data_IF_502679234886
#
_entry.id   IF_502679234886
#
_cell.length_a   1.000
_cell.length_b   1.000
_cell.length_c   1.000
_cell.angle_alpha   90.00
_cell.angle_beta   90.00
_cell.angle_gamma   90.00
#
_symmetry.space_group_name_H-M   'P 1'
#
loop_
_entity.id
_entity.type
_entity.pdbx_description
1 polymer ?
#
# COMPACT_ATOMS: atom_id res chain seq x y z
N UNK A 1 9.49 -8.39 12.03
CA UNK A 1 9.99 -7.96 11.43
C UNK A 1 9.13 -6.25 10.99
N UNK A 2 10.04 -5.37 10.51
CA UNK A 2 8.78 -3.99 10.44
C UNK A 2 8.68 -3.74 9.18
N UNK A 3 7.41 -4.48 8.50
CA UNK A 3 6.13 -3.67 8.46
C UNK A 3 5.45 -2.62 8.74
N UNK A 4 4.99 -1.68 8.17
CA UNK A 4 4.44 0.33 8.64
C UNK A 4 3.29 -0.09 8.12
N UNK A 5 2.10 0.25 8.64
CA UNK A 5 0.76 0.88 8.12
C UNK A 5 1.07 2.29 7.91
N UNK A 6 1.25 2.65 6.68
CA UNK A 6 1.20 3.94 6.15
C UNK A 6 -0.29 4.55 5.83
N UNK A 7 -0.94 5.19 6.59
CA UNK A 7 -1.92 5.96 6.22
C UNK A 7 -2.19 7.02 5.16
N UNK A 8 -2.83 6.71 3.98
CA UNK A 8 -3.43 8.15 3.65
C UNK A 8 -3.41 9.26 4.52
N UNK A 9 -2.84 10.27 3.48
CA UNK A 9 -3.34 11.54 4.64
C UNK A 9 -4.84 11.26 4.62
N UNK A 10 -5.62 11.64 5.45
CA UNK A 10 -7.09 11.79 5.24
C UNK A 10 -7.13 13.07 5.14
N UNK A 11 -7.24 13.67 4.28
CA UNK A 11 -7.47 14.85 3.37
C UNK A 11 -9.09 15.00 4.18
N UNK A 12 -9.00 16.16 5.21
CA UNK A 12 -10.74 16.42 5.49
C UNK A 12 -11.43 16.11 4.72
N UNK A 13 -12.53 16.17 4.31
CA UNK A 13 -13.69 16.86 3.25
C UNK A 13 -13.62 18.22 3.48
N UNK A 14 -12.33 18.60 2.49
CA UNK A 14 -12.89 20.50 2.58
C UNK A 14 -13.71 20.86 2.04
N UNK A 15 -15.24 20.95 2.04
CA UNK A 15 -16.29 21.61 1.27
C UNK A 15 -15.64 23.07 0.78
N UNK A 16 -14.99 23.29 -0.25
CA UNK A 16 -15.23 24.62 -0.79
C UNK A 16 -14.43 25.63 -0.19
N UNK A 17 -13.24 26.22 -0.50
CA UNK A 17 -13.00 27.43 -1.08
C UNK A 17 -12.21 28.05 -2.16
N UNK A 18 -13.04 28.87 -3.37
CA UNK A 18 -11.78 29.85 -4.38
C UNK A 18 -11.14 30.53 -4.05
N UNK A 19 -9.41 30.68 -4.23
CA UNK A 19 -8.68 31.43 -4.06
C UNK A 19 -7.73 31.17 -5.44
N UNK A 20 -7.56 32.22 -6.18
CA UNK A 20 -6.87 32.56 -7.62
C UNK A 20 -5.23 32.84 -7.07
N UNK A 21 -4.54 32.79 -7.27
CA UNK A 21 -3.41 33.67 -7.64
C UNK A 21 -2.14 32.70 -8.21
N UNK A 22 -2.01 33.06 -9.50
CA UNK A 22 -0.72 33.43 -10.54
C UNK A 22 0.19 33.51 -9.98
N UNK A 23 1.60 32.93 -10.20
CA UNK A 23 2.98 33.28 -10.03
C UNK A 23 4.02 32.32 -11.27
N UNK A 24 4.32 33.28 -12.48
CA UNK A 24 5.32 32.39 -13.22
C UNK A 24 6.71 32.71 -12.76
N UNK A 25 7.51 31.54 -13.40
CA UNK A 25 8.80 31.64 -13.91
C UNK A 25 10.08 30.17 -13.54
N UNK A 26 10.37 30.04 -14.48
CA UNK A 26 11.88 29.32 -14.54
C UNK A 26 11.68 27.89 -14.66
N UNK A 27 11.68 27.59 -15.61
CA UNK A 27 11.88 25.79 -16.49
C UNK A 27 13.50 25.91 -15.83
N UNK A 28 13.91 25.37 -15.35
CA UNK A 28 15.48 24.95 -14.97
C UNK A 28 15.91 23.37 -16.25
N UNK A 29 16.17 23.55 -17.03
CA UNK A 29 16.74 22.22 -17.43
C UNK A 29 17.36 21.45 -16.71
N UNK A 30 16.96 20.21 -15.55
CA UNK A 30 16.99 19.30 -15.07
C UNK A 30 17.03 18.26 -16.29
N UNK A 31 18.22 17.76 -16.68
CA UNK A 31 18.19 16.37 -17.45
C UNK A 31 17.84 15.21 -16.29
N UNK A 32 16.25 14.64 -16.61
CA UNK A 32 16.14 13.79 -16.01
C UNK A 32 16.74 12.50 -16.44
N UNK A 33 17.22 11.92 -15.85
CA UNK A 33 17.62 10.44 -15.80
C UNK A 33 16.33 9.73 -16.20
N UNK A 34 16.02 8.33 -17.31
CA UNK A 34 15.10 7.91 -17.47
C UNK A 34 14.38 6.93 -16.62
N UNK A 35 13.51 8.08 -15.67
CA UNK A 35 12.80 7.36 -15.03
C UNK A 35 12.22 5.81 -15.35
N UNK A 36 12.91 5.22 -15.29
CA UNK A 36 12.14 3.81 -15.67
C UNK A 36 11.20 3.63 -14.86
N UNK A 37 9.78 3.83 -15.27
CA UNK A 37 8.36 3.63 -14.80
C UNK A 37 8.47 2.39 -14.64
N UNK A 38 9.02 2.00 -13.02
CA UNK A 38 8.57 0.54 -12.48
C UNK A 38 7.34 -0.02 -12.58
N UNK A 39 7.14 -0.73 -13.56
CA UNK A 39 5.64 -0.87 -13.92
C UNK A 39 5.05 -1.31 -12.84
N UNK A 40 3.81 -0.67 -12.28
CA UNK A 40 3.25 -1.56 -11.54
C UNK A 40 2.32 -2.43 -11.63
N UNK A 41 1.95 -3.85 -11.07
CA UNK A 41 1.46 -5.09 -11.63
C UNK A 41 0.00 -4.81 -10.77
N UNK A 42 -1.34 -5.73 -10.90
CA UNK A 42 -2.60 -5.59 -10.51
C UNK A 42 -1.99 -6.95 -9.42
N UNK A 43 -2.33 -7.06 -8.38
CA UNK A 43 -2.56 -8.42 -7.47
C UNK A 43 -2.23 -9.38 -8.09
N UNK A 44 -1.67 -10.51 -7.76
CA UNK A 44 -1.88 -12.21 -7.70
C UNK A 44 -3.41 -12.46 -8.04
N UNK A 45 -4.20 -12.93 -8.81
CA UNK A 45 -5.11 -13.06 -8.97
C UNK A 45 -6.12 -13.90 -7.78
N UNK A 46 -5.12 -15.01 -7.21
CA UNK A 46 -5.27 -15.47 -6.32
C UNK A 46 -5.42 -15.11 -4.74
N UNK A 47 -4.30 -14.59 -4.38
CA UNK A 47 -4.36 -13.90 -3.39
C UNK A 47 -5.53 -12.49 -3.39
N UNK A 48 -5.89 -11.77 -4.18
CA UNK A 48 -6.88 -11.05 -4.47
C UNK A 48 -8.26 -11.45 -4.34
N UNK A 49 -8.57 -12.74 -5.05
CA UNK A 49 -9.53 -13.86 -4.49
C UNK A 49 -10.26 -13.90 -3.46
N UNK A 50 -8.92 -14.55 -2.64
CA UNK A 50 -8.78 -14.87 -1.85
C UNK A 50 -9.34 -14.40 -0.74
N UNK A 51 -8.48 -13.09 -0.69
CA UNK A 51 -8.62 -11.94 0.62
C UNK A 51 -10.43 -10.92 0.11
N UNK A 52 -10.46 -11.18 -0.77
CA UNK A 52 -11.94 -10.24 -1.29
C UNK A 52 -13.36 -11.49 -0.69
N UNK A 53 -12.71 -12.78 -0.63
CA UNK A 53 -13.72 -13.58 -0.19
C UNK A 53 -13.83 -13.45 1.28
N UNK A 54 -12.59 -13.27 1.99
CA UNK A 54 -12.64 -13.53 3.66
C UNK A 54 -12.88 -11.93 4.25
N UNK A 55 -12.43 -11.19 3.59
CA UNK A 55 -12.74 -9.29 3.65
C UNK A 55 -14.57 -8.53 3.64
N UNK A 56 -14.87 -9.36 2.06
CA UNK A 56 -15.91 -8.78 1.61
C UNK A 56 -15.69 -7.62 0.84
N UNK A 57 -14.29 -6.94 1.05
CA UNK A 57 -13.84 -5.73 0.03
C UNK A 57 -13.17 -5.83 -1.38
N UNK A 58 -13.89 -4.85 -2.34
CA UNK A 58 -12.88 -4.95 -3.55
C UNK A 58 -11.93 -4.56 -3.42
N UNK A 59 -10.93 -5.72 -3.79
CA UNK A 59 -9.70 -5.26 -4.23
C UNK A 59 -8.81 -4.98 -5.79
N UNK A 60 -9.74 -4.99 -6.82
CA UNK A 60 -9.40 -4.90 -8.01
C UNK A 60 -8.65 -3.55 -8.59
N UNK A 61 -8.76 -2.47 -7.69
CA UNK A 61 -7.61 -1.33 -7.72
C UNK A 61 -6.50 -1.42 -7.04
N UNK A 62 -6.04 -2.14 -6.51
CA UNK A 62 -4.94 -2.52 -5.39
C UNK A 62 -3.82 -2.65 -6.71
N UNK A 63 -2.81 -1.73 -6.71
CA UNK A 63 -1.34 -1.67 -7.50
C UNK A 63 -0.56 -2.11 -6.38
N UNK A 64 0.72 -3.67 -6.62
CA UNK A 64 1.70 -3.73 -6.92
C UNK A 64 3.36 -3.10 -7.06
N UNK A 65 4.12 -2.69 -6.24
CA UNK A 65 5.02 -1.49 -7.01
C UNK A 65 6.07 -3.09 -6.25
N UNK A 66 6.52 -4.02 -7.34
CA UNK A 66 7.81 -4.54 -6.97
C UNK A 66 9.33 -3.75 -7.57
N UNK A 67 10.41 -4.55 -6.82
CA UNK A 67 11.26 -3.70 -6.77
C UNK A 67 11.74 -2.52 -5.96
N UNK A 68 10.87 -1.89 -5.31
CA UNK A 68 10.74 -0.25 -5.28
C UNK A 68 11.84 -0.57 -4.32
N UNK A 69 12.19 1.07 -4.24
CA UNK A 69 13.39 2.01 -3.77
C UNK A 69 12.49 2.47 -2.39
N UNK A 70 11.75 2.82 -2.71
CA UNK A 70 10.65 3.63 -1.50
C UNK A 70 10.23 3.17 -0.21
N UNK A 71 10.67 2.00 -0.01
CA UNK A 71 9.93 0.85 1.72
C UNK A 71 12.08 1.23 2.38
N UNK A 72 12.99 1.38 1.42
CA UNK A 72 14.32 1.59 1.99
C UNK A 72 14.73 3.33 2.40
N UNK A 73 13.81 4.05 1.72
CA UNK A 73 13.93 5.44 2.28
C UNK A 73 12.44 6.22 3.53
N UNK A 74 12.30 4.68 4.19
CA UNK A 74 11.40 4.40 6.07
C UNK A 74 12.11 3.21 6.90
N UNK A 75 13.49 2.65 6.22
CA UNK A 75 13.80 1.67 6.48
C UNK A 75 13.11 0.38 6.40
N UNK A 76 12.38 0.09 5.80
CA UNK A 76 11.00 -1.06 5.81
C UNK A 76 11.60 -1.94 4.78
N UNK A 77 10.78 -3.00 5.02
CA UNK A 77 11.20 -3.69 3.67
C UNK A 77 9.64 -4.30 3.06
N UNK A 78 8.95 -3.56 3.35
CA UNK A 78 7.51 -3.47 2.71
C UNK A 78 6.60 -2.51 2.63
N UNK A 79 5.47 -1.81 2.92
CA UNK A 79 4.86 -1.14 3.27
C UNK A 79 3.34 -0.90 2.19
N UNK A 80 2.10 -0.65 2.76
CA UNK A 80 0.81 -0.46 1.70
C UNK A 80 0.58 1.04 2.59
N UNK A 81 -0.27 1.77 1.44
CA UNK A 81 -0.70 3.25 1.55
C UNK A 81 -1.64 3.23 0.38
N UNK A 82 -2.90 3.22 0.90
CA UNK A 82 -4.11 3.01 0.24
C UNK A 82 -4.55 1.89 -0.60
N UNK A 83 -4.05 2.08 -2.02
CA UNK A 83 -4.23 1.45 -2.55
C UNK A 83 -3.15 0.82 -3.30
N UNK A 84 -1.93 0.85 -2.92
CA UNK A 84 -1.17 0.82 -2.96
C UNK A 84 -0.20 0.13 -2.21
N UNK A 85 0.77 -0.93 -2.88
CA UNK A 85 1.75 -1.77 -1.98
C UNK A 85 3.71 -1.65 -2.68
N UNK A 86 4.24 -1.28 -1.86
CA UNK A 86 5.21 -1.26 -2.44
C UNK A 86 6.51 -2.63 -1.83
N UNK A 87 7.44 -2.77 -2.20
CA UNK A 87 7.94 -4.58 -1.95
C UNK A 87 9.59 -3.53 -2.30
N UNK A 88 10.17 -4.11 -1.12
CA UNK A 88 11.65 -3.77 -1.18
C UNK A 88 11.56 -5.01 -2.36
N UNK A 89 13.49 -5.09 -3.23
CA UNK A 89 13.99 -6.27 -3.83
C UNK A 89 14.00 -7.45 -3.18
N UNK A 90 13.51 -8.65 -3.79
CA UNK A 90 13.15 -9.86 -2.72
C UNK A 90 12.41 -10.08 -1.54
N UNK A 91 11.52 -8.95 -1.74
CA UNK A 91 10.57 -9.11 -0.06
C UNK A 91 9.12 -9.37 -0.75
N UNK A 92 8.65 -9.99 -1.80
CA UNK A 92 7.34 -10.85 -2.33
C UNK A 92 6.60 -11.70 -1.20
N UNK A 93 7.58 -11.94 -0.23
CA UNK A 93 6.77 -12.95 0.71
C UNK A 93 5.93 -11.50 1.59
N UNK A 94 6.37 -10.40 1.60
CA UNK A 94 5.16 -9.81 2.26
C UNK A 94 4.19 -9.47 1.94
N UNK A 95 3.78 -9.30 0.62
CA UNK A 95 2.68 -9.27 0.06
C UNK A 95 1.11 -9.79 0.24
N UNK A 96 0.64 -10.53 1.39
CA UNK A 96 -0.13 -11.03 1.91
C UNK A 96 -0.88 -10.67 2.98
N UNK A 97 0.63 -9.78 3.80
CA UNK A 97 0.47 -8.90 4.75
C UNK A 97 0.27 -7.57 4.61
N UNK A 98 0.97 -7.37 3.55
CA UNK A 98 0.64 -5.45 3.20
C UNK A 98 -0.82 -5.72 2.93
N UNK A 99 -1.19 -6.70 1.84
CA UNK A 99 -2.29 -6.50 1.75
C UNK A 99 -3.35 -6.65 2.72
N UNK A 100 -3.36 -7.01 3.55
CA UNK A 100 -3.92 -7.35 4.56
C UNK A 100 -4.37 -5.80 5.29
N UNK A 101 -3.02 -4.92 5.31
CA UNK A 101 -3.40 -3.58 5.85
C UNK A 101 -3.87 -2.91 4.90
N UNK A 102 -4.00 -2.91 3.79
CA UNK A 102 -4.76 -2.39 2.71
C UNK A 102 -6.83 -2.58 2.79
N UNK A 103 -6.88 -3.24 3.28
CA UNK A 103 -8.29 -4.21 3.59
C UNK A 103 -8.62 -3.23 5.42
N UNK A 104 -7.81 -3.01 6.21
CA UNK A 104 -7.85 -2.92 7.21
C UNK A 104 -8.43 -0.98 7.50
N UNK A 105 -7.33 -0.51 5.99
CA UNK A 105 -7.52 1.08 5.58
C UNK A 105 -8.62 1.22 4.69
N UNK A 106 -9.02 0.04 4.27
CA UNK A 106 -10.71 0.52 3.38
C UNK A 106 -11.78 -0.07 3.97
N UNK A 107 -11.56 -0.60 5.22
CA UNK A 107 -12.77 -0.70 6.29
C UNK A 107 -12.56 0.32 7.62
N UNK A 108 -11.89 1.68 7.37
CA UNK A 108 -11.99 2.23 8.31
C UNK A 108 -11.22 2.09 9.78
N UNK A 109 -10.68 0.53 10.15
CA UNK A 109 -10.11 0.00 11.20
C UNK A 109 -8.66 0.91 11.78
N UNK A 110 -8.31 1.79 10.84
CA UNK A 110 -6.96 2.27 10.86
C UNK A 110 -7.18 3.47 11.53
N UNK A 111 -6.75 4.10 12.55
CA UNK A 111 -6.63 5.28 13.31
C UNK A 111 -4.97 5.60 13.30
N UNK A 112 -4.51 7.02 12.98
CA UNK A 112 -3.51 7.22 13.26
C UNK A 112 -3.01 7.42 14.96
N UNK A 113 -1.79 6.62 14.84
CA UNK A 113 -0.96 6.60 16.48
C UNK A 113 0.03 7.71 16.57
N UNK A 114 0.73 7.66 15.80
CA UNK A 114 2.03 8.36 14.98
C UNK A 114 1.84 8.95 13.83
N UNK A 115 2.84 10.49 13.69
CA UNK A 115 3.71 10.76 12.68
C UNK A 115 5.06 10.32 12.65
N UNK A 116 5.24 9.58 10.77
CA UNK A 116 6.73 9.86 10.84
C UNK A 116 6.29 10.63 9.44
N UNK A 117 7.92 12.30 9.67
CA UNK A 117 8.20 13.21 8.62
C UNK A 117 6.54 13.49 7.31
N UNK A 118 5.64 13.67 8.66
CA UNK A 118 4.46 14.10 7.79
C UNK A 118 3.22 13.36 7.10
N UNK A 119 3.56 11.76 7.52
CA UNK A 119 2.36 10.79 7.56
C UNK A 119 2.72 9.87 8.91
N UNK A 120 1.09 10.34 8.80
CA UNK A 120 0.11 9.01 9.75
C UNK A 120 0.31 7.68 9.49
N UNK A 121 0.43 6.84 10.81
CA UNK A 121 1.04 5.83 10.77
C UNK A 121 0.29 5.41 12.33
N UNK A 122 -0.02 3.80 11.95
CA UNK A 122 -0.29 3.08 12.68
C UNK A 122 0.17 2.06 13.30
N UNK A 123 0.95 1.71 14.37
CA UNK A 123 1.84 0.74 14.89
C UNK A 123 1.33 -0.13 15.97
N UNK A 124 0.32 -0.55 16.28
CA UNK A 124 -0.55 -0.90 17.45
C UNK A 124 -0.34 -2.63 16.63
N UNK A 125 -0.13 -3.24 17.64
CA UNK A 125 0.34 -4.83 17.18
C UNK A 125 -0.74 -5.77 17.20
N UNK A 126 -2.10 -5.45 17.50
CA UNK A 126 -3.02 -6.07 17.14
C UNK A 126 -3.55 -5.95 15.63
N UNK A 127 -3.28 -4.85 15.32
CA UNK A 127 -3.76 -4.89 14.03
C UNK A 127 -2.58 -5.36 13.09
N UNK A 128 -1.43 -5.38 13.62
CA UNK A 128 0.18 -6.29 12.31
C UNK A 128 -0.47 -7.39 12.70
N UNK A 129 -0.90 -8.16 14.15
CA UNK A 129 -1.31 -9.46 13.72
C UNK A 129 -2.56 -9.75 13.37
N UNK A 130 -3.65 -8.82 13.00
CA UNK A 130 -4.57 -9.11 12.38
C UNK A 130 -4.47 -9.16 10.65
N UNK A 131 -3.23 -8.21 10.59
CA UNK A 131 -3.12 -8.29 9.32
C UNK A 131 -2.24 -9.43 8.84
N UNK A 132 -1.37 -9.85 9.68
CA UNK A 132 -1.04 -11.28 9.30
C UNK A 132 -1.97 -12.33 9.17
N UNK A 133 -2.70 -12.63 9.96
CA UNK A 133 -3.51 -13.62 9.85
C UNK A 133 -4.84 -13.36 8.75
N UNK A 134 -4.53 -12.13 8.21
CA UNK A 134 -6.15 -12.07 7.06
C UNK A 134 -4.90 -12.28 5.66
N UNK A 135 -3.80 -12.35 5.87
CA UNK A 135 -3.08 -12.63 4.43
C UNK A 135 -2.66 -14.22 4.67
N UNK A 136 -2.52 -14.72 5.54
CA UNK A 136 -2.50 -16.42 5.65
C UNK A 136 -3.17 -16.89 5.33
N UNK A 137 -4.91 -16.18 5.72
CA UNK A 137 -5.78 -17.19 5.53
C UNK A 137 -6.40 -16.75 3.64
N UNK A 138 -6.28 -15.37 3.33
CA UNK A 138 -6.17 -15.02 1.92
C UNK A 138 -5.41 -16.24 1.21
N UNK A 139 -4.02 -16.35 1.44
CA UNK A 139 -3.29 -17.66 0.50
C UNK A 139 -4.36 -18.70 0.56
N UNK A 140 -4.57 -19.54 1.57
CA UNK A 140 -5.08 -20.41 1.92
C UNK A 140 -6.49 -21.01 1.45
N UNK A 141 -7.20 -19.84 1.05
CA UNK A 141 -8.54 -19.55 0.59
C UNK A 141 -8.55 -18.99 -1.05
N UNK A 142 -7.42 -18.65 -1.58
CA UNK A 142 -7.46 -18.29 -2.74
C UNK A 142 -6.48 -19.50 -3.51
N UNK A 143 -6.28 -20.34 -3.08
CA UNK A 143 -5.07 -21.58 -3.55
C UNK A 143 -3.84 -20.83 -3.91
N UNK A 144 -3.25 -21.94 -4.12
CA UNK A 144 -1.61 -21.67 -4.33
C UNK A 144 -1.13 -20.77 -5.16
N UNK A 145 -0.05 -20.19 -4.54
CA UNK A 145 0.33 -18.44 -4.65
C UNK A 145 0.97 -18.43 -6.95
N UNK A 146 0.82 -19.08 -7.38
CA UNK A 146 0.77 -19.27 -8.75
C UNK A 146 0.13 -18.41 -9.64
N UNK A 147 0.88 -17.84 -10.84
CA UNK A 147 0.03 -17.34 -11.46
C UNK A 147 -1.56 -17.63 -11.95
N UNK A 148 -1.86 -18.95 -11.72
CA UNK A 148 -3.15 -18.91 -12.12
C UNK A 148 -4.06 -19.97 -11.23
N UNK A 149 -5.11 -19.73 -10.96
CA UNK A 149 -5.74 -20.31 -9.89
C UNK A 149 -6.37 -21.77 -10.35
N UNK A 150 -6.22 -23.28 -9.83
CA UNK A 150 -6.37 -24.39 -10.28
C UNK A 150 -7.93 -24.62 -9.26
#
# INVERSE_FOLDING_TARGET
MKTQQYLTRIKPLQYGSHHRRVLVQRAINSAASPCVKVATKPLPVCLRQGMERISGVNLQRVRVHYNSHKPSQVQAQAYAQGEDIYLAPGQERHLPHELGHVVQQKVGMVEPTMDVNGVAVNDDPRLEQHATELGEMAVRVGGNWLPICR
#
